data_IF_866378021070
#
_entry.id   IF_866378021070
#
_cell.length_a   1.000
_cell.length_b   1.000
_cell.length_c   1.000
_cell.angle_alpha   90.00
_cell.angle_beta   90.00
_cell.angle_gamma   90.00
#
_symmetry.space_group_name_H-M   'P 1'
#
loop_
_entity.id
_entity.type
_entity.pdbx_description
1 polymer ?
#
# COMPACT_ATOMS: atom_id res chain seq x y z
N UNK A 1 20.35 -9.06 -23.74
CA UNK A 1 19.06 -9.13 -22.92
C UNK A 1 19.05 -8.15 -21.85
N UNK A 2 20.56 -7.67 -21.23
CA UNK A 2 20.64 -6.91 -20.17
C UNK A 2 19.61 -5.57 -20.36
N UNK A 3 19.28 -4.94 -21.50
CA UNK A 3 17.89 -3.71 -21.85
C UNK A 3 16.85 -4.08 -21.25
N UNK A 4 16.71 -5.68 -21.45
CA UNK A 4 15.06 -5.75 -21.16
C UNK A 4 15.32 -6.17 -19.06
N UNK A 5 16.45 -6.46 -18.46
CA UNK A 5 16.56 -6.64 -17.15
C UNK A 5 16.43 -5.44 -16.73
N UNK A 6 16.91 -4.02 -16.73
CA UNK A 6 16.84 -2.98 -16.58
C UNK A 6 15.70 -2.27 -16.75
N UNK A 7 15.12 -2.72 -17.83
CA UNK A 7 13.65 -2.23 -17.73
C UNK A 7 12.49 -2.99 -16.48
N UNK A 8 12.63 -4.22 -16.40
CA UNK A 8 11.77 -5.10 -15.44
C UNK A 8 12.49 -4.20 -14.05
N UNK A 9 13.93 -3.90 -13.69
CA UNK A 9 14.08 -3.57 -12.36
C UNK A 9 13.55 -2.13 -11.89
N UNK A 10 12.89 -0.88 -12.69
CA UNK A 10 13.04 -0.03 -12.49
C UNK A 10 11.21 0.04 -12.54
N UNK A 11 10.25 -0.98 -13.55
CA UNK A 11 9.32 -0.75 -13.33
C UNK A 11 8.74 -1.91 -11.74
N UNK A 12 9.82 -2.70 -11.79
CA UNK A 12 9.44 -3.69 -10.50
C UNK A 12 9.61 -2.71 -8.65
N UNK A 13 10.80 -1.79 -8.94
CA UNK A 13 10.96 -0.79 -8.22
C UNK A 13 9.54 0.59 -8.39
N UNK A 14 9.24 0.73 -8.90
CA UNK A 14 8.10 1.94 -9.33
C UNK A 14 6.92 1.25 -8.64
N UNK A 15 6.71 0.21 -9.00
CA UNK A 15 5.11 -0.77 -8.33
C UNK A 15 5.71 -1.24 -6.84
N UNK A 16 6.61 -1.75 -6.30
CA UNK A 16 7.02 -1.47 -5.10
C UNK A 16 6.52 -0.42 -4.26
N UNK A 17 7.17 0.90 -4.81
CA UNK A 17 7.05 2.31 -3.69
C UNK A 17 5.38 2.36 -4.05
N UNK A 18 4.68 2.29 -5.04
CA UNK A 18 2.90 2.50 -5.30
C UNK A 18 2.85 2.07 -4.45
N UNK A 19 2.82 0.37 -3.89
CA UNK A 19 2.27 -0.05 -3.48
C UNK A 19 2.48 0.15 -2.28
N UNK A 20 3.81 0.04 -1.41
CA UNK A 20 3.91 0.86 -0.22
C UNK A 20 3.73 1.93 0.10
N UNK A 21 3.65 2.98 -0.67
CA UNK A 21 3.11 4.27 -0.30
C UNK A 21 1.74 4.19 0.15
N UNK A 22 0.73 3.60 -0.93
CA UNK A 22 -1.00 3.19 -1.02
C UNK A 22 -1.02 2.85 0.49
N UNK A 23 -0.11 1.88 1.22
CA UNK A 23 -0.24 1.06 2.28
C UNK A 23 0.22 2.36 3.41
N UNK A 24 0.91 2.60 2.89
CA UNK A 24 1.49 3.76 4.10
C UNK A 24 0.33 4.58 4.78
N UNK A 25 0.06 5.05 3.29
CA UNK A 25 -1.25 6.53 3.56
C UNK A 25 -2.32 5.81 4.17
N UNK A 26 -2.85 4.64 3.94
CA UNK A 26 -3.81 3.68 4.57
C UNK A 26 -3.91 3.40 5.73
N UNK A 27 -2.51 3.16 6.36
CA UNK A 27 -2.34 3.21 7.89
C UNK A 27 -2.17 4.30 8.45
N UNK A 28 -1.80 5.42 8.27
CA UNK A 28 -1.89 6.79 8.86
C UNK A 28 -2.89 7.35 8.35
N UNK A 29 -4.26 7.11 7.70
CA UNK A 29 -5.30 7.53 7.94
C UNK A 29 -6.31 6.43 9.13
N UNK A 30 -6.07 5.27 8.93
CA UNK A 30 -6.45 4.76 9.93
C UNK A 30 -6.26 4.89 11.34
N UNK A 31 -5.14 5.28 11.31
CA UNK A 31 -4.20 5.76 12.72
C UNK A 31 -4.24 7.22 13.25
N UNK A 32 -5.22 7.77 12.36
CA UNK A 32 -5.10 9.34 12.52
C UNK A 32 -6.85 9.60 12.50
N UNK A 33 -7.45 8.74 12.12
CA UNK A 33 -8.82 8.74 12.02
C UNK A 33 -9.60 7.68 13.29
N UNK A 34 -10.21 8.74 14.36
CA UNK A 34 -10.59 7.70 15.51
C UNK A 34 -12.28 7.21 15.36
N UNK A 35 -11.91 6.40 14.44
CA UNK A 35 -13.09 5.50 14.49
C UNK A 35 -14.31 5.60 13.22
N UNK A 36 -14.02 7.11 12.22
CA UNK A 36 -14.81 7.31 11.32
C UNK A 36 -14.54 6.71 10.19
N UNK A 37 -13.72 6.13 9.79
CA UNK A 37 -13.22 5.66 8.31
C UNK A 37 -14.44 3.74 8.24
N UNK A 38 -15.52 4.07 7.95
CA UNK A 38 -15.79 2.95 7.81
C UNK A 38 -15.88 2.42 6.52
N UNK A 39 -15.45 1.07 6.47
CA UNK A 39 -15.21 -0.12 5.51
C UNK A 39 -14.13 -0.28 4.68
N UNK A 40 -13.63 -1.57 5.04
CA UNK A 40 -12.29 -1.70 3.77
C UNK A 40 -11.21 -1.63 3.64
N UNK A 41 -10.74 -0.27 4.00
CA UNK A 41 -9.37 0.19 4.08
C UNK A 41 -8.91 0.03 5.31
N UNK A 42 -9.24 -0.24 6.18
CA UNK A 42 -8.67 -0.40 7.70
C UNK A 42 -9.11 -1.88 7.69
N UNK A 43 -8.48 -3.06 7.14
CA UNK A 43 -8.24 -4.42 6.64
C UNK A 43 -7.21 -5.05 8.34
N UNK A 44 -7.99 -4.27 9.44
CA UNK A 44 -7.77 -5.25 10.81
C UNK A 44 -8.65 -4.54 11.50
N UNK A 45 -9.22 -4.02 11.49
CA UNK A 45 -9.96 -2.82 12.68
C UNK A 45 -11.04 -3.80 13.26
N UNK A 46 -11.72 -5.01 13.27
CA UNK A 46 -13.00 -5.87 13.67
C UNK A 46 -13.45 -7.11 12.88
N UNK A 47 -12.74 -7.27 11.66
CA UNK A 47 -13.29 -8.34 10.85
C UNK A 47 -12.80 -9.40 11.03
N UNK A 48 -11.47 -9.69 11.67
CA UNK A 48 -10.61 -10.52 11.89
C UNK A 48 -10.56 -11.09 13.08
N UNK A 49 -11.40 -10.89 13.84
CA UNK A 49 -11.85 -11.63 15.18
C UNK A 49 -12.77 -12.84 15.05
#
# INVERSE_FOLDING_TARGET
MFRLLRLFLVLGIGIAIGIGFERMLMKSECAAGEGQWTGTICVNSELLQ
#
